data_IF_121941442470
#
_entry.id   IF_121941442470
#
_cell.length_a   1.000
_cell.length_b   1.000
_cell.length_c   1.000
_cell.angle_alpha   90.00
_cell.angle_beta   90.00
_cell.angle_gamma   90.00
#
_symmetry.space_group_name_H-M   'P 1'
#
loop_
_entity.id
_entity.type
_entity.pdbx_description
1 polymer ?
#
# COMPACT_ATOMS: atom_id res chain seq x y z
N UNK A 1 -3.93 -7.40 -3.73
CA UNK A 1 -2.66 -6.90 -3.68
C UNK A 1 -1.79 -7.53 -4.12
N UNK A 2 -0.61 -6.31 -4.95
CA UNK A 2 0.69 -6.63 -6.17
C UNK A 2 1.32 -7.53 -6.36
N UNK A 3 1.34 -8.56 -4.31
CA UNK A 3 1.61 -9.96 -4.79
C UNK A 3 1.42 -10.98 -5.35
N UNK A 4 -0.16 -10.79 -5.85
CA UNK A 4 -0.82 -11.96 -6.61
C UNK A 4 -1.10 -11.84 -7.71
N UNK A 5 0.30 -11.07 -8.37
CA UNK A 5 0.23 -10.12 -9.98
C UNK A 5 1.70 -11.23 -10.22
N UNK A 6 1.76 -11.89 -9.37
CA UNK A 6 3.63 -12.32 -9.72
C UNK A 6 3.27 -13.60 -10.63
N UNK A 7 3.39 -13.89 -12.01
CA UNK A 7 3.06 -15.10 -12.40
C UNK A 7 4.82 -16.08 -12.43
N UNK A 8 4.00 -17.23 -12.08
CA UNK A 8 4.10 -18.57 -11.89
C UNK A 8 4.72 -19.32 -13.12
N UNK A 9 6.23 -19.44 -13.15
CA UNK A 9 7.13 -19.70 -14.74
C UNK A 9 6.34 -21.29 -14.59
N UNK A 10 6.36 -22.27 -13.53
CA UNK A 10 6.24 -23.37 -13.76
C UNK A 10 4.90 -23.77 -13.99
N UNK A 11 4.03 -23.17 -14.09
CA UNK A 11 2.35 -23.21 -13.94
C UNK A 11 2.27 -23.03 -15.42
N UNK A 12 2.67 -21.33 -16.13
CA UNK A 12 1.92 -21.07 -16.98
C UNK A 12 2.52 -21.49 -18.30
N UNK A 13 3.45 -22.04 -18.20
CA UNK A 13 4.16 -22.75 -19.31
C UNK A 13 3.49 -23.84 -20.33
N UNK A 14 2.51 -24.84 -19.56
CA UNK A 14 1.76 -25.62 -20.13
C UNK A 14 0.59 -25.26 -20.50
N UNK A 15 -0.64 -24.69 -20.11
CA UNK A 15 -1.80 -24.23 -20.45
C UNK A 15 -1.51 -22.85 -20.51
N UNK A 16 -1.75 -22.34 -21.63
CA UNK A 16 -1.64 -20.58 -22.18
C UNK A 16 -2.63 -19.71 -21.58
N UNK A 17 -2.57 -19.75 -20.43
CA UNK A 17 -3.87 -19.05 -19.87
C UNK A 17 -3.77 -17.73 -20.23
N UNK A 18 -4.24 -16.75 -20.85
CA UNK A 18 -4.51 -15.44 -20.97
C UNK A 18 -4.43 -15.24 -19.54
N UNK A 19 -3.35 -14.27 -19.22
CA UNK A 19 -3.05 -13.41 -17.56
C UNK A 19 -4.38 -12.27 -18.04
N UNK A 20 -5.08 -12.35 -16.58
CA UNK A 20 -6.01 -11.63 -16.21
C UNK A 20 -5.33 -9.74 -16.27
N UNK A 21 -5.69 -9.09 -17.22
CA UNK A 21 -5.05 -7.97 -17.31
C UNK A 21 -6.15 -7.00 -16.03
N UNK A 22 -5.20 -6.46 -14.61
CA UNK A 22 -5.84 -5.98 -14.12
C UNK A 22 -6.54 -4.48 -14.62
N UNK A 23 -7.84 -4.39 -14.60
CA UNK A 23 -8.40 -3.33 -15.20
C UNK A 23 -8.01 -2.09 -14.03
N UNK A 24 -7.83 -1.23 -14.25
CA UNK A 24 -7.89 -0.01 -13.78
C UNK A 24 -6.36 1.03 -14.09
N UNK A 25 -6.66 2.28 -13.92
CA UNK A 25 -6.13 3.12 -14.41
C UNK A 25 -5.08 3.82 -12.85
N UNK A 26 -3.32 4.00 -13.04
CA UNK A 26 -2.83 4.05 -11.51
C UNK A 26 -3.33 5.98 -11.24
N UNK A 27 -3.71 5.92 -10.18
CA UNK A 27 -4.79 7.22 -9.77
C UNK A 27 -2.91 8.20 -10.24
N UNK A 28 -3.32 9.49 -10.18
CA UNK A 28 -2.09 10.23 -10.71
C UNK A 28 -2.13 11.28 -9.28
N UNK A 29 -0.68 10.75 -8.94
CA UNK A 29 0.07 11.15 -8.29
C UNK A 29 -0.40 13.17 -7.69
N UNK A 30 -1.04 13.77 -8.36
CA UNK A 30 -1.87 14.94 -8.49
C UNK A 30 -3.01 15.25 -7.95
N UNK A 31 -3.48 13.88 -6.97
CA UNK A 31 -5.43 13.74 -6.57
C UNK A 31 -4.50 14.02 -5.12
N UNK A 32 -5.33 15.13 -4.55
CA UNK A 32 -5.27 15.51 -2.99
C UNK A 32 -5.53 14.85 -1.95
N UNK A 33 -4.07 14.31 -1.65
CA UNK A 33 -3.70 13.75 -0.84
C UNK A 33 -4.54 14.17 1.06
N UNK A 34 -5.62 13.39 0.93
CA UNK A 34 -6.56 13.50 1.91
C UNK A 34 -5.38 13.80 3.55
N UNK A 35 -5.70 15.06 4.25
CA UNK A 35 -5.17 15.02 5.35
C UNK A 35 -4.98 13.60 6.17
N UNK A 36 -3.95 12.73 6.66
CA UNK A 36 -4.06 11.73 7.46
C UNK A 36 -3.17 11.07 6.67
N UNK A 37 -2.73 9.85 7.38
CA UNK A 37 -1.95 8.25 7.37
C UNK A 37 -2.86 7.70 5.71
N UNK A 38 -1.93 8.33 4.92
CA UNK A 38 -2.09 7.38 3.46
C UNK A 38 -2.77 6.05 3.14
N UNK A 39 -2.02 5.01 4.31
CA UNK A 39 -2.11 4.08 4.87
C UNK A 39 -3.64 3.50 5.28
N UNK A 40 -4.66 4.69 5.99
CA UNK A 40 -5.52 4.37 6.83
C UNK A 40 -7.01 3.77 6.21
N UNK A 41 -7.00 3.81 4.97
CA UNK A 41 -8.28 3.07 4.15
C UNK A 41 -7.64 1.82 4.07
N UNK A 42 -6.49 1.15 4.68
CA UNK A 42 -6.48 -0.09 4.83
C UNK A 42 -5.54 -0.75 5.71
N UNK A 43 -5.53 0.36 6.43
CA UNK A 43 -4.71 -0.32 7.66
C UNK A 43 -5.59 -0.92 8.99
N UNK A 44 -5.39 -2.39 9.64
CA UNK A 44 -6.58 -2.73 10.57
C UNK A 44 -6.33 -2.16 11.80
N UNK A 45 -5.32 -1.02 11.88
CA UNK A 45 -5.18 -0.64 13.58
C UNK A 45 -5.47 0.99 13.33
N UNK A 46 -6.23 1.01 12.04
CA UNK A 46 -7.06 2.43 12.06
C UNK A 46 -7.78 3.30 13.43
N UNK A 47 -6.92 4.44 13.41
CA UNK A 47 -7.76 5.26 14.46
C UNK A 47 -8.19 6.65 14.32
N UNK A 48 -9.17 7.11 14.72
CA UNK A 48 -9.70 8.55 14.42
C UNK A 48 -8.08 10.13 14.00
N UNK A 49 -7.15 9.76 14.31
CA UNK A 49 -5.86 10.64 14.76
C UNK A 49 -5.29 10.22 13.41
N UNK A 50 -5.35 8.95 12.70
CA UNK A 50 -4.88 8.32 11.16
C UNK A 50 -5.91 9.26 10.17
N UNK A 51 -6.76 9.71 10.08
CA UNK A 51 -7.41 9.86 9.04
C UNK A 51 -7.60 11.39 9.07
N UNK A 52 -6.86 11.99 9.85
CA UNK A 52 -7.38 13.95 10.76
C UNK A 52 -5.91 14.25 10.13
N UNK A 53 -4.84 13.96 11.00
CA UNK A 53 -3.33 14.65 10.71
C UNK A 53 -2.44 13.28 10.45
N UNK A 54 -1.46 13.46 9.66
CA UNK A 54 -0.32 12.47 9.39
C UNK A 54 0.71 12.55 10.29
N UNK A 55 1.17 11.43 9.84
CA UNK A 55 1.82 10.87 11.07
C UNK A 55 3.25 11.49 11.46
N UNK A 56 4.06 11.85 11.92
CA UNK A 56 5.51 12.72 11.98
C UNK A 56 6.50 11.28 11.70
N UNK A 57 7.51 11.58 11.29
CA UNK A 57 8.63 10.95 10.86
C UNK A 57 9.45 10.51 12.22
N UNK A 58 9.75 9.04 12.98
CA UNK A 58 10.42 9.19 14.31
C UNK A 58 10.70 8.28 14.28
N UNK A 59 11.96 8.37 14.67
CA UNK A 59 13.66 6.94 14.97
C UNK A 59 12.85 5.87 16.31
N UNK A 60 12.51 4.56 15.44
CA UNK A 60 12.09 3.56 15.94
C UNK A 60 13.36 2.81 17.12
N UNK A 61 14.63 3.02 16.17
CA UNK A 61 16.19 2.50 16.75
C UNK A 61 16.34 2.97 15.63
N UNK A 62 18.41 3.04 16.24
CA UNK A 62 19.48 3.25 15.16
C UNK A 62 19.62 3.25 13.76
N UNK A 63 19.00 3.72 13.09
CA UNK A 63 18.71 3.57 11.56
C UNK A 63 17.15 3.38 11.23
N UNK A 64 16.61 3.47 11.97
CA UNK A 64 15.13 2.33 11.67
C UNK A 64 14.08 3.82 12.22
N UNK A 65 13.51 4.48 10.79
CA UNK A 65 12.57 5.32 11.16
C UNK A 65 11.02 5.04 10.70
N UNK A 66 10.06 5.53 11.45
CA UNK A 66 8.68 4.78 11.27
C UNK A 66 7.67 6.58 11.15
N UNK A 67 7.00 6.68 10.43
CA UNK A 67 5.45 7.49 10.10
C UNK A 67 4.46 6.57 10.38
N UNK A 68 4.12 6.05 11.71
CA UNK A 68 2.76 5.76 12.48
C UNK A 68 2.60 6.19 13.84
N UNK A 69 0.83 6.14 14.27
CA UNK A 69 0.86 6.78 15.50
C UNK A 69 0.70 5.89 16.19
N UNK A 70 0.98 3.94 15.74
CA UNK A 70 0.67 3.40 17.02
C UNK A 70 2.57 3.30 17.30
N UNK A 71 3.58 3.72 16.82
CA UNK A 71 5.09 3.72 17.14
C UNK A 71 5.02 5.02 18.15
#
# INVERSE_FOLDING_TARGET
GLLRSIPRIDLDAKERRRLETIPGTVPTLRGDIAAGCRFAPRCPFVKAVCTEKDPVLKEVKPGHKVSCWLY
#
